data_IF_716182059876
#
_entry.id   IF_716182059876
#
_cell.length_a   1.000
_cell.length_b   1.000
_cell.length_c   1.000
_cell.angle_alpha   90.00
_cell.angle_beta   90.00
_cell.angle_gamma   90.00
#
_symmetry.space_group_name_H-M   'P 1'
#
loop_
_entity.id
_entity.type
_entity.pdbx_description
1 polymer ?
#
# COMPACT_ATOMS: atom_id res chain seq x y z
N UNK A 1 18.94 56.72 -45.46
CA UNK A 1 18.54 55.87 -44.52
C UNK A 1 18.97 55.14 -43.68
N UNK A 2 19.90 55.27 -43.05
CA UNK A 2 21.53 54.57 -42.18
C UNK A 2 21.07 53.20 -41.92
N UNK A 3 21.38 52.47 -42.71
CA UNK A 3 22.03 51.15 -42.08
C UNK A 3 23.32 50.51 -41.62
N UNK A 4 23.07 51.45 -40.37
CA UNK A 4 24.52 51.15 -39.60
C UNK A 4 24.83 49.71 -38.76
N UNK A 5 25.43 49.23 -39.63
CA UNK A 5 25.69 47.50 -38.92
C UNK A 5 25.92 47.83 -37.47
N UNK A 6 25.22 47.29 -36.53
CA UNK A 6 25.66 47.59 -35.19
C UNK A 6 26.77 46.80 -34.79
N UNK A 7 27.85 47.03 -34.35
CA UNK A 7 29.75 46.89 -34.35
C UNK A 7 29.17 44.92 -34.30
N UNK A 8 30.24 44.23 -34.73
CA UNK A 8 29.78 42.86 -34.27
C UNK A 8 30.37 42.32 -32.43
N UNK A 9 30.61 43.62 -31.83
CA UNK A 9 30.83 42.95 -30.59
C UNK A 9 29.79 43.79 -30.05
N UNK A 10 29.02 44.40 -30.10
CA UNK A 10 27.11 45.04 -29.66
C UNK A 10 26.42 43.53 -29.63
N UNK A 11 26.09 43.05 -30.71
CA UNK A 11 25.70 41.68 -31.09
C UNK A 11 26.45 40.85 -30.22
N UNK A 12 27.69 40.39 -30.30
CA UNK A 12 28.11 39.19 -29.36
C UNK A 12 27.88 39.84 -28.07
N UNK A 13 27.60 40.61 -27.37
CA UNK A 13 27.56 40.79 -25.91
C UNK A 13 25.71 40.66 -25.92
N UNK A 14 25.06 41.12 -26.77
CA UNK A 14 23.39 40.82 -26.39
C UNK A 14 23.45 39.27 -26.96
N UNK A 15 23.42 38.86 -27.56
CA UNK A 15 23.59 36.84 -27.53
C UNK A 15 24.58 36.54 -26.01
N UNK A 16 25.63 37.02 -25.57
CA UNK A 16 25.93 36.44 -24.42
C UNK A 16 24.96 37.19 -22.99
N UNK A 17 24.30 37.83 -23.09
CA UNK A 17 23.16 38.55 -22.02
C UNK A 17 22.01 37.89 -22.39
N UNK A 18 21.39 37.56 -23.26
CA UNK A 18 20.49 36.48 -23.65
C UNK A 18 20.84 35.11 -23.19
N UNK A 19 21.90 34.35 -23.78
CA UNK A 19 22.38 33.13 -23.27
C UNK A 19 22.62 32.95 -22.13
N UNK A 20 23.04 33.72 -20.98
CA UNK A 20 23.17 34.37 -19.90
C UNK A 20 21.56 34.58 -18.87
N UNK A 21 21.04 34.97 -19.34
CA UNK A 21 19.71 35.35 -18.81
C UNK A 21 18.37 34.05 -18.87
N UNK A 22 18.38 33.50 -20.28
CA UNK A 22 18.24 31.94 -20.46
C UNK A 22 18.79 30.67 -19.41
N UNK A 23 20.15 30.81 -19.29
CA UNK A 23 20.93 29.69 -18.24
C UNK A 23 20.42 30.13 -16.77
N UNK A 24 20.35 31.42 -16.40
CA UNK A 24 19.79 31.85 -15.22
C UNK A 24 18.67 31.43 -14.93
N UNK A 25 17.30 31.63 -15.87
CA UNK A 25 15.97 31.46 -15.56
C UNK A 25 15.87 30.10 -15.34
N UNK A 26 16.48 29.11 -16.68
CA UNK A 26 16.59 27.30 -16.90
C UNK A 26 16.98 27.22 -15.18
N UNK A 27 17.94 27.59 -15.01
CA UNK A 27 18.78 27.07 -13.41
C UNK A 27 17.96 27.47 -12.35
N UNK A 28 17.44 28.73 -12.27
CA UNK A 28 16.26 28.98 -11.35
C UNK A 28 14.94 28.26 -11.45
N UNK A 29 14.51 27.76 -12.55
CA UNK A 29 13.16 26.94 -12.31
C UNK A 29 13.22 25.55 -12.23
N UNK A 30 14.42 25.02 -12.63
CA UNK A 30 14.83 23.53 -11.91
C UNK A 30 15.55 23.70 -10.56
N UNK A 31 15.96 24.43 -9.83
CA UNK A 31 15.78 24.37 -8.39
C UNK A 31 14.64 24.60 -8.10
N UNK A 32 13.91 25.26 -8.55
CA UNK A 32 11.67 25.45 -7.66
C UNK A 32 11.36 23.94 -7.73
N UNK A 33 11.51 23.05 -9.34
CA UNK A 33 11.33 22.12 -9.58
C UNK A 33 11.69 20.91 -8.28
N UNK A 34 12.94 20.92 -8.44
CA UNK A 34 13.65 20.08 -7.49
C UNK A 34 13.53 20.49 -5.70
N UNK A 35 13.10 21.90 -5.28
CA UNK A 35 12.73 22.00 -4.48
C UNK A 35 11.50 21.28 -3.98
N UNK A 36 10.41 21.39 -4.72
CA UNK A 36 9.09 20.60 -4.69
C UNK A 36 9.00 20.13 -5.05
N UNK A 37 9.75 18.67 -5.18
CA UNK A 37 9.68 17.60 -5.52
C UNK A 37 9.99 16.97 -4.29
N UNK A 38 11.32 17.90 -3.92
CA UNK A 38 11.92 17.18 -2.46
C UNK A 38 10.69 16.95 -1.39
N UNK A 39 9.94 17.96 -1.07
CA UNK A 39 8.94 18.39 0.07
C UNK A 39 8.07 17.61 -0.61
N UNK A 40 7.49 17.20 -1.74
CA UNK A 40 6.66 16.32 -2.12
C UNK A 40 7.02 14.64 -1.71
N UNK A 41 8.27 14.64 -2.12
CA UNK A 41 9.01 13.11 -1.38
C UNK A 41 8.72 12.90 -0.27
N UNK A 42 8.61 13.91 0.56
CA UNK A 42 8.94 13.94 2.22
C UNK A 42 7.41 13.69 2.69
N UNK A 43 6.56 14.38 1.94
CA UNK A 43 5.52 13.98 2.21
C UNK A 43 4.78 12.77 1.82
N UNK A 44 5.11 12.02 0.61
CA UNK A 44 5.30 10.83 0.17
C UNK A 44 5.53 9.62 1.52
N UNK A 45 6.59 10.11 1.75
CA UNK A 45 7.76 8.91 2.45
C UNK A 45 6.79 8.61 4.03
N UNK A 46 6.88 9.84 4.43
CA UNK A 46 5.63 10.43 5.65
C UNK A 46 4.36 9.33 5.27
N UNK A 47 3.52 9.73 4.30
CA UNK A 47 2.66 8.56 4.36
C UNK A 47 2.76 7.01 4.07
N UNK A 48 3.97 6.90 3.26
CA UNK A 48 4.14 5.62 3.39
C UNK A 48 4.62 4.71 4.67
N UNK A 49 4.81 5.57 5.68
CA UNK A 49 5.20 4.80 6.90
C UNK A 49 3.87 5.33 7.78
N UNK A 50 3.07 5.84 7.67
CA UNK A 50 1.66 5.70 8.01
C UNK A 50 0.61 4.26 7.87
N UNK A 51 1.25 3.98 6.42
CA UNK A 51 0.63 3.63 5.78
C UNK A 51 1.43 1.78 6.19
N UNK A 52 2.14 2.14 6.58
CA UNK A 52 3.00 0.51 7.18
C UNK A 52 2.76 0.21 8.22
N UNK A 53 2.33 1.58 9.37
CA UNK A 53 1.39 1.34 10.53
C UNK A 53 0.06 0.45 10.65
N UNK A 54 -0.67 1.51 9.80
CA UNK A 54 -2.16 1.19 9.73
C UNK A 54 -1.64 -0.57 8.86
N UNK A 55 -1.06 -0.65 8.36
CA UNK A 55 -1.30 -2.65 7.61
C UNK A 55 -0.68 -3.55 8.78
N UNK A 56 0.44 -2.84 9.82
CA UNK A 56 0.31 -3.94 11.31
C UNK A 56 -0.68 -3.83 12.24
N UNK A 57 -1.52 -2.57 12.83
CA UNK A 57 -2.41 -2.76 13.59
C UNK A 57 -3.51 -3.27 12.80
N UNK A 58 -4.21 -3.12 11.14
CA UNK A 58 -4.95 -4.09 11.02
C UNK A 58 -4.86 -5.78 10.36
N UNK A 59 -3.49 -5.66 10.11
CA UNK A 59 -3.28 -6.87 10.32
C UNK A 59 -3.29 -7.79 11.72
N UNK A 60 -2.88 -7.34 13.14
CA UNK A 60 -2.99 -7.37 14.44
C UNK A 60 -4.67 -7.92 14.37
N UNK A 61 -5.59 -6.69 14.10
CA UNK A 61 -6.88 -6.82 14.20
C UNK A 61 -7.22 -8.34 13.78
N UNK A 62 -7.57 -8.60 12.26
CA UNK A 62 -7.48 -9.70 11.17
C UNK A 62 -6.86 -10.84 12.08
N UNK A 63 -5.54 -10.82 12.83
CA UNK A 63 -5.01 -12.41 13.60
C UNK A 63 -6.14 -12.14 14.61
N UNK A 64 -6.45 -11.07 15.50
CA UNK A 64 -7.20 -11.32 16.94
C UNK A 64 -8.62 -11.77 16.48
N UNK A 65 -9.31 -11.73 15.42
CA UNK A 65 -10.44 -12.12 15.34
C UNK A 65 -10.12 -13.63 14.91
N UNK A 66 -9.70 -13.83 13.63
CA UNK A 66 -9.04 -15.36 13.59
C UNK A 66 -8.92 -16.14 14.62
N UNK A 67 -8.26 -15.54 16.11
CA UNK A 67 -7.59 -16.39 17.05
C UNK A 67 -9.30 -16.68 18.00
N UNK A 68 -9.63 -15.60 18.08
CA UNK A 68 -11.42 -15.54 18.67
C UNK A 68 -12.03 -16.51 17.80
N UNK A 69 -12.25 -16.91 16.08
CA UNK A 69 -13.27 -17.40 15.70
C UNK A 69 -12.39 -19.16 15.54
N UNK A 70 -11.20 -19.21 16.15
CA UNK A 70 -10.76 -20.70 16.25
C UNK A 70 -11.17 -21.22 17.57
N UNK A 71 -11.02 -20.35 18.77
CA UNK A 71 -11.40 -20.72 20.30
C UNK A 71 -13.12 -21.05 20.36
N UNK A 72 -14.06 -20.33 19.26
CA UNK A 72 -15.25 -20.73 19.60
C UNK A 72 -15.59 -21.82 18.28
N UNK A 73 -14.75 -22.19 17.60
CA UNK A 73 -14.78 -23.86 16.90
C UNK A 73 -13.87 -24.67 17.07
N UNK A 74 -13.86 -24.57 18.85
CA UNK A 74 -12.77 -25.16 19.33
C UNK A 74 -13.40 -27.10 19.32
N UNK A 75 -14.25 -27.18 19.40
CA UNK A 75 -14.32 -28.23 19.83
C UNK A 75 -14.76 -29.02 17.93
N UNK A 76 -15.54 -28.21 17.09
CA UNK A 76 -15.56 -28.89 15.96
C UNK A 76 -14.05 -29.37 15.16
N UNK A 77 -13.12 -28.56 15.49
CA UNK A 77 -11.64 -29.19 15.37
C UNK A 77 -11.12 -30.33 15.78
N UNK A 78 -11.51 -30.25 17.38
CA UNK A 78 -11.78 -31.31 17.94
C UNK A 78 -12.11 -32.94 17.84
N UNK A 79 -13.51 -32.77 17.20
CA UNK A 79 -13.85 -33.90 16.03
C UNK A 79 -13.12 -34.30 15.25
N UNK A 80 -12.86 -33.06 14.29
CA UNK A 80 -12.01 -33.05 12.91
C UNK A 80 -10.88 -34.06 13.28
N UNK A 81 -10.32 -33.40 14.13
CA UNK A 81 -8.84 -34.76 14.58
C UNK A 81 -9.10 -35.91 14.99
N UNK A 82 -10.00 -35.99 15.62
CA UNK A 82 -10.43 -37.19 16.14
C UNK A 82 -10.83 -38.70 15.59
N UNK A 83 -11.05 -37.88 13.77
CA UNK A 83 -11.56 -39.18 12.62
C UNK A 83 -10.40 -38.65 12.13
N UNK A 84 -9.33 -38.23 12.27
CA UNK A 84 -8.18 -38.16 11.13
C UNK A 84 -7.85 -37.48 10.29
N UNK A 85 -8.44 -35.79 10.86
CA UNK A 85 -7.87 -35.00 10.41
C UNK A 85 -6.64 -34.66 10.64
N UNK A 86 -5.49 -34.17 9.28
CA UNK A 86 -3.86 -33.80 9.61
C UNK A 86 -4.11 -32.47 10.05
N UNK A 87 -2.94 -32.20 10.94
CA UNK A 87 -2.32 -30.62 10.99
C UNK A 87 -2.50 -29.56 9.78
N UNK A 88 -1.91 -30.21 8.71
CA UNK A 88 -1.79 -29.53 7.84
C UNK A 88 -3.13 -29.00 7.06
N UNK A 89 -4.08 -29.98 6.96
CA UNK A 89 -5.87 -29.56 6.30
C UNK A 89 -6.21 -28.53 7.32
N UNK A 90 -6.04 -28.22 8.37
CA UNK A 90 -6.64 -27.69 9.37
C UNK A 90 -5.57 -26.35 9.17
N UNK A 91 -4.85 -26.39 8.99
CA UNK A 91 -3.70 -25.09 8.60
C UNK A 91 -4.20 -24.29 7.75
N UNK A 92 -4.27 -25.24 6.73
CA UNK A 92 -4.66 -25.01 5.47
C UNK A 92 -6.19 -23.99 5.40
N UNK A 93 -7.13 -25.06 6.58
CA UNK A 93 -8.59 -24.07 5.99
C UNK A 93 -8.67 -22.70 6.75
N UNK A 94 -7.97 -22.75 7.97
CA UNK A 94 -7.40 -21.33 8.54
C UNK A 94 -7.03 -20.14 7.83
N UNK A 95 -5.96 -20.48 7.24
CA UNK A 95 -5.17 -19.76 6.35
C UNK A 95 -5.89 -19.65 5.08
N UNK A 96 -6.83 -20.14 4.25
CA UNK A 96 -7.62 -20.03 3.28
C UNK A 96 -9.05 -18.99 4.03
N UNK A 97 -9.36 -19.21 5.23
CA UNK A 97 -10.33 -18.05 6.22
C UNK A 97 -9.24 -16.46 6.21
N UNK A 98 -8.33 -16.94 6.54
CA UNK A 98 -7.14 -15.35 6.42
C UNK A 98 -6.97 -14.89 5.05
N UNK A 99 -6.88 -15.61 3.97
CA UNK A 99 -7.05 -15.03 3.00
C UNK A 99 -8.33 -14.11 2.40
N UNK A 100 -9.45 -14.68 2.45
CA UNK A 100 -10.79 -14.67 2.27
C UNK A 100 -10.77 -13.27 3.16
N UNK A 101 -10.88 -12.57 4.35
CA UNK A 101 -10.52 -11.92 4.64
C UNK A 101 -9.95 -10.90 4.57
N UNK A 102 -8.82 -11.00 3.97
CA UNK A 102 -7.71 -10.33 3.17
C UNK A 102 -8.46 -9.67 1.39
N UNK A 103 -9.12 -11.09 1.06
CA UNK A 103 -9.45 -10.49 -0.42
C UNK A 103 -10.19 -9.54 -0.11
N UNK A 104 -11.49 -9.59 0.69
CA UNK A 104 -12.19 -9.33 1.46
C UNK A 104 -12.19 -7.39 1.52
N UNK A 105 -11.25 -7.43 2.39
CA UNK A 105 -11.02 -5.77 3.31
C UNK A 105 -10.00 -5.35 1.75
N UNK A 106 -9.24 -6.05 1.04
CA UNK A 106 -8.32 -5.18 -0.17
C UNK A 106 -9.17 -4.92 -1.04
N UNK A 107 -10.09 -5.88 -1.56
CA UNK A 107 -11.38 -5.41 -2.77
C UNK A 107 -12.05 -3.98 -1.82
N UNK A 108 -12.66 -4.25 -0.94
CA UNK A 108 -13.30 -3.05 -0.36
C UNK A 108 -12.31 -1.64 0.12
N UNK A 109 -11.29 -1.77 0.03
CA UNK A 109 -10.27 -1.12 0.50
C UNK A 109 -9.79 -0.18 -0.82
N UNK A 110 -9.99 -1.43 -1.84
CA UNK A 110 -9.34 -0.64 -2.89
C UNK A 110 -10.53 0.49 -3.99
N UNK A 111 -12.10 -0.22 -3.65
CA UNK A 111 -12.66 0.23 -4.55
C UNK A 111 -13.49 1.72 -3.52
N UNK A 112 -13.01 2.08 -2.46
CA UNK A 112 -12.93 2.97 -1.22
C UNK A 112 -12.20 3.62 -1.99
N UNK A 113 -11.15 3.65 -1.76
CA UNK A 113 -9.79 4.03 -1.42
C UNK A 113 -9.93 4.83 -3.11
N UNK A 114 -10.19 4.12 -4.47
CA UNK A 114 -10.71 4.86 -5.58
C UNK A 114 -11.62 5.71 -5.55
N UNK A 115 -12.83 5.38 -5.23
CA UNK A 115 -13.64 6.44 -5.15
C UNK A 115 -13.51 7.90 -3.83
N UNK A 116 -12.83 7.58 -3.24
CA UNK A 116 -12.12 9.05 -2.29
C UNK A 116 -11.15 9.82 -3.31
N UNK A 117 -10.54 9.06 -3.95
CA UNK A 117 -9.38 9.71 -4.95
C UNK A 117 -10.07 10.19 -6.14
N UNK A 118 -10.72 9.98 -6.96
CA UNK A 118 -11.79 10.70 -7.76
C UNK A 118 -12.85 11.58 -7.15
N UNK A 119 -13.38 11.46 -6.28
CA UNK A 119 -14.28 12.55 -5.45
C UNK A 119 -13.55 13.82 -4.91
N UNK A 120 -12.07 13.29 -3.95
CA UNK A 120 -10.87 14.63 -3.75
C UNK A 120 -10.77 15.06 -5.31
N UNK A 121 -10.21 14.19 -5.87
CA UNK A 121 -9.11 14.98 -7.15
C UNK A 121 -10.27 16.05 -8.20
N UNK A 122 -11.55 15.32 -7.90
CA UNK A 122 -12.78 16.51 -8.95
C UNK A 122 -12.81 17.57 -8.10
N UNK A 123 -13.24 17.58 -6.36
CA UNK A 123 -12.93 18.68 -5.84
C UNK A 123 -11.90 19.86 -5.90
N UNK A 124 -10.73 19.33 -6.49
CA UNK A 124 -9.46 20.05 -5.92
C UNK A 124 -9.24 20.61 -7.65
N UNK A 125 -9.65 19.86 -8.56
CA UNK A 125 -9.49 20.06 -10.01
C UNK A 125 -7.87 19.46 -10.52
N UNK A 126 -7.69 18.54 -9.59
CA UNK A 126 -6.48 17.07 -9.94
C UNK A 126 -7.19 16.14 -10.50
N UNK A 127 -6.88 15.57 -11.98
CA UNK A 127 -7.26 14.40 -12.28
C UNK A 127 -6.14 13.37 -11.94
N UNK A 128 -6.44 12.58 -11.17
CA UNK A 128 -5.85 11.55 -10.28
C UNK A 128 -5.47 10.65 -11.39
N UNK A 129 -3.95 9.78 -11.04
CA UNK A 129 -3.29 8.60 -12.41
C UNK A 129 -3.40 7.63 -11.62
N UNK A 130 -4.52 6.69 -11.87
CA UNK A 130 -5.02 5.14 -11.42
C UNK A 130 -4.64 4.10 -12.29
N UNK A 131 -3.36 3.69 -12.16
CA UNK A 131 -2.78 2.75 -13.32
C UNK A 131 -2.85 1.19 -12.52
N UNK A 132 -3.59 0.38 -13.41
CA UNK A 132 -3.89 -0.95 -13.62
C UNK A 132 -2.83 -1.86 -12.59
N UNK A 133 -1.39 -1.28 -12.52
CA UNK A 133 -0.29 -2.00 -12.02
C UNK A 133 -0.39 -1.43 -10.71
N UNK A 134 -0.71 -0.25 -9.75
CA UNK A 134 -0.99 -0.19 -9.04
C UNK A 134 -2.47 -0.80 -8.27
N UNK A 135 -3.45 -0.60 -8.84
CA UNK A 135 -4.47 -1.61 -8.49
C UNK A 135 -4.18 -3.44 -8.07
N UNK A 136 -3.47 -3.94 -9.02
CA UNK A 136 -3.28 -5.46 -8.88
C UNK A 136 -1.79 -5.22 -7.61
N UNK A 137 -1.05 -4.37 -7.52
CA UNK A 137 0.19 -4.14 -5.93
C UNK A 137 -0.76 -4.09 -4.85
N UNK A 138 -1.37 -3.29 -4.59
CA UNK A 138 -2.91 -3.21 -3.65
C UNK A 138 -3.21 -4.56 -2.82
N UNK A 139 -3.71 -5.47 -4.38
CA UNK A 139 -4.19 -6.63 -4.06
C UNK A 139 -2.73 -7.23 -3.31
N UNK A 140 -2.12 -7.50 -4.19
CA UNK A 140 -0.86 -8.56 -3.44
C UNK A 140 -0.41 -8.35 -2.75
N UNK A 141 -0.39 -6.75 -2.19
CA UNK A 141 -0.06 -6.54 -0.39
C UNK A 141 -1.07 -6.89 0.75
N UNK A 142 -2.27 -6.48 0.28
CA UNK A 142 -3.22 -7.29 1.22
C UNK A 142 -3.62 -9.10 1.06
N UNK A 143 -3.17 -9.25 0.59
CA UNK A 143 -2.50 -10.75 0.68
C UNK A 143 -1.95 -11.20 0.89
N UNK A 144 -0.82 -10.60 1.13
CA UNK A 144 0.55 -10.82 1.49
C UNK A 144 0.80 -10.38 3.19
N UNK A 145 -0.21 -9.37 3.43
CA UNK A 145 -0.32 -9.51 4.76
C UNK A 145 -1.23 -10.31 5.38
N UNK A 146 -2.32 -10.58 5.18
CA UNK A 146 -3.33 -11.96 5.34
C UNK A 146 -2.79 -13.28 5.50
N UNK A 147 -1.68 -13.65 4.63
CA UNK A 147 -0.66 -14.88 4.76
C UNK A 147 -0.30 -14.91 6.05
N UNK A 148 0.48 -13.62 6.37
CA UNK A 148 1.34 -13.30 7.33
C UNK A 148 0.88 -13.24 8.50
N UNK A 149 -0.21 -12.54 8.65
CA UNK A 149 -0.44 -12.26 10.17
C UNK A 149 -2.22 -13.81 9.71
N UNK A 150 -1.82 -14.62 9.45
CA UNK A 150 -2.94 -15.63 9.05
C UNK A 150 -2.45 -16.95 9.65
N UNK A 151 -1.28 -17.05 9.36
CA UNK A 151 -0.24 -18.56 9.57
C UNK A 151 -0.29 -18.61 11.12
N UNK A 152 0.11 -17.25 11.93
CA UNK A 152 0.18 -17.73 13.31
C UNK A 152 -1.18 -18.47 14.08
N UNK A 153 -2.68 -17.80 13.78
CA UNK A 153 -3.36 -18.54 14.01
C UNK A 153 -4.21 -19.59 13.48
N UNK A 154 -3.53 -19.97 12.69
CA UNK A 154 -3.53 -21.57 11.84
C UNK A 154 -2.95 -22.20 12.29
N UNK A 155 -1.64 -21.86 12.67
CA UNK A 155 -0.46 -22.67 13.47
C UNK A 155 -0.82 -23.16 14.94
N UNK A 156 -1.81 -22.26 15.49
CA UNK A 156 -2.69 -22.27 16.34
C UNK A 156 -3.70 -23.21 16.79
N UNK A 157 -4.75 -23.35 15.43
CA UNK A 157 -5.77 -24.26 15.74
C UNK A 157 -5.09 -25.67 15.05
N UNK A 158 -4.33 -25.86 14.53
CA UNK A 158 -3.31 -27.00 13.61
C UNK A 158 -3.07 -27.61 14.98
N UNK A 159 -2.20 -27.05 15.74
CA UNK A 159 -1.57 -27.69 16.77
C UNK A 159 -2.33 -28.39 18.09
N UNK A 160 -4.10 -27.85 18.20
CA UNK A 160 -4.78 -28.28 18.77
C UNK A 160 -4.93 -29.35 19.19
N UNK A 161 -4.87 -30.11 21.05
CA UNK A 161 -4.98 -31.59 21.36
C UNK A 161 -6.55 -31.87 21.05
N UNK A 162 -6.41 -32.89 20.56
CA UNK A 162 -8.29 -33.51 20.93
C UNK A 162 -8.87 -33.46 22.37
N UNK A 163 -8.06 -33.82 23.41
CA UNK A 163 -8.14 -34.34 24.49
C UNK A 163 -8.75 -33.09 24.92
N UNK A 164 -8.00 -31.96 24.43
CA UNK A 164 -8.22 -30.42 25.41
C UNK A 164 -9.38 -29.59 24.35
N UNK A 165 -10.02 -30.69 23.75
CA UNK A 165 -11.37 -29.60 22.76
C UNK A 165 -12.27 -30.43 23.66
N UNK A 166 -12.47 -31.82 24.15
CA UNK A 166 -13.12 -32.49 24.40
C UNK A 166 -13.57 -32.39 26.28
N UNK A 167 -12.18 -31.37 26.61
CA UNK A 167 -12.70 -31.69 28.35
C UNK A 167 -12.92 -30.70 29.00
N UNK A 168 -13.12 -29.58 27.93
CA UNK A 168 -13.67 -27.94 28.17
C UNK A 168 -15.29 -27.89 28.98
N UNK A 169 -15.49 -29.35 29.66
CA UNK A 169 -16.30 -29.28 30.62
C UNK A 169 -16.36 -29.68 32.09
#
# INVERSE_FOLDING_TARGET
AAWTAEPPAAMAQDVMRVKRDLAVDTVTMQVQIEAANSVMSIFVDVLKWVAAICILVGGIGVMNILLVSVRERRREIGIMKSLGTTEGQICLLFLLEALVYALVGGCMGLVIGVGLIETAGRSIGLTPVIRLGDCVAVLLAALAVGLIFGVSPASRASRMKPVDALRDE
#
